data_IF_486248477945
#
_entry.id   IF_486248477945
#
_cell.length_a   1.000
_cell.length_b   1.000
_cell.length_c   1.000
_cell.angle_alpha   90.00
_cell.angle_beta   90.00
_cell.angle_gamma   90.00
#
_symmetry.space_group_name_H-M   'P 1'
#
loop_
_entity.id
_entity.type
_entity.pdbx_description
1 polymer ?
#
# COMPACT_ATOMS: atom_id res chain seq x y z
N UNK A 1 15.82 -9.62 10.27
CA UNK A 1 15.46 -8.45 10.75
C UNK A 1 15.69 -7.12 9.89
N UNK A 2 14.79 -6.58 9.36
CA UNK A 2 14.29 -5.86 8.50
C UNK A 2 14.30 -4.12 9.54
N UNK A 3 15.02 -3.56 8.48
CA UNK A 3 15.33 -2.10 9.47
C UNK A 3 14.68 -1.01 8.50
N UNK A 4 14.23 -0.05 8.95
CA UNK A 4 13.57 1.24 8.16
C UNK A 4 14.71 2.05 8.08
N UNK A 5 15.17 2.62 7.53
CA UNK A 5 16.02 3.49 6.70
C UNK A 5 16.01 4.47 6.32
N UNK A 6 15.93 5.36 6.96
CA UNK A 6 15.92 7.29 6.42
C UNK A 6 17.48 7.95 5.50
N UNK A 7 17.53 7.75 4.35
CA UNK A 7 19.02 8.33 3.95
C UNK A 7 18.47 9.47 2.94
N UNK A 8 19.63 9.81 3.29
CA UNK A 8 19.70 10.99 2.34
C UNK A 8 20.41 11.41 0.62
N UNK A 9 19.84 10.91 -0.15
CA UNK A 9 20.40 11.20 -2.01
C UNK A 9 20.57 12.45 -2.48
N UNK A 10 21.43 13.35 -2.08
CA UNK A 10 21.56 14.69 -2.52
C UNK A 10 20.97 15.68 -1.81
N UNK A 11 19.70 15.89 -2.35
CA UNK A 11 18.90 17.26 -1.49
C UNK A 11 17.23 16.34 -0.96
N UNK A 12 17.64 15.26 -1.45
CA UNK A 12 15.85 14.08 -0.79
C UNK A 12 16.05 13.56 0.31
N UNK A 13 15.46 13.43 1.02
CA UNK A 13 15.63 12.12 2.19
C UNK A 13 14.29 11.37 1.34
N UNK A 14 14.88 10.04 1.71
CA UNK A 14 14.04 8.69 0.80
C UNK A 14 14.61 7.70 2.22
N UNK A 15 12.98 6.91 2.47
CA UNK A 15 12.79 5.97 2.92
C UNK A 15 12.92 4.79 2.40
N UNK A 16 13.30 4.16 2.75
CA UNK A 16 13.37 2.50 2.36
C UNK A 16 13.59 1.32 3.63
N UNK A 17 12.88 -0.32 3.34
CA UNK A 17 12.65 -0.93 4.03
C UNK A 17 14.47 -1.90 3.42
N UNK A 18 15.19 -1.86 4.24
CA UNK A 18 16.40 -2.65 3.91
C UNK A 18 16.63 -3.85 4.48
N UNK A 19 16.94 -4.67 4.72
CA UNK A 19 17.82 -6.26 5.21
C UNK A 19 18.90 -5.88 5.90
N UNK A 20 19.14 -6.39 7.01
CA UNK A 20 20.39 -5.60 8.06
C UNK A 20 22.01 -5.90 6.73
N UNK A 21 22.08 -7.07 6.15
CA UNK A 21 22.93 -6.40 5.01
C UNK A 21 23.11 -5.45 3.86
N UNK A 22 22.06 -5.10 3.95
CA UNK A 22 21.62 -4.05 2.52
C UNK A 22 21.57 -3.01 3.64
N UNK A 23 21.58 -2.66 4.77
CA UNK A 23 21.57 -1.11 5.58
C UNK A 23 23.45 -1.06 5.83
N UNK A 24 23.85 -2.20 5.83
CA UNK A 24 25.65 -1.98 5.94
C UNK A 24 26.20 -2.00 4.80
N UNK A 25 25.63 -2.17 3.55
CA UNK A 25 26.18 -1.51 2.27
C UNK A 25 25.64 -0.56 1.91
N UNK A 26 24.40 -0.21 2.49
CA UNK A 26 23.88 1.70 2.04
C UNK A 26 24.78 2.39 3.14
N UNK A 27 25.34 1.86 3.95
CA UNK A 27 25.88 2.86 5.55
C UNK A 27 27.78 3.06 4.59
N UNK A 28 28.10 2.31 3.31
CA UNK A 28 29.21 2.39 2.87
C UNK A 28 28.84 3.07 2.00
N UNK A 29 27.77 3.86 1.31
CA UNK A 29 27.95 3.83 -0.02
C UNK A 29 26.97 5.62 0.06
N UNK A 30 25.93 5.78 0.94
CA UNK A 30 24.95 7.16 1.07
C UNK A 30 24.71 7.58 2.66
N UNK A 31 24.41 8.43 2.68
CA UNK A 31 24.52 9.26 4.35
C UNK A 31 23.27 8.45 4.96
N UNK A 32 22.95 7.53 5.71
CA UNK A 32 22.05 6.80 6.37
C UNK A 32 22.02 7.98 7.66
N UNK A 33 20.84 8.87 7.47
CA UNK A 33 19.84 9.44 8.69
C UNK A 33 19.58 8.55 9.75
N UNK A 34 18.96 8.03 9.89
CA UNK A 34 18.04 6.88 10.44
C UNK A 34 18.00 5.39 10.24
N UNK A 35 18.41 4.16 10.78
CA UNK A 35 17.81 3.26 10.83
C UNK A 35 17.32 2.57 12.17
N UNK A 36 15.74 2.36 11.86
CA UNK A 36 15.04 1.56 13.14
C UNK A 36 14.83 0.26 12.72
N UNK A 37 14.74 -0.83 13.48
CA UNK A 37 14.92 -1.93 13.77
C UNK A 37 12.89 -2.06 13.60
N UNK A 38 12.42 -2.63 12.70
CA UNK A 38 11.05 -2.95 12.53
C UNK A 38 10.43 -3.79 13.78
N UNK A 39 11.24 -4.73 14.08
CA UNK A 39 11.15 -5.58 15.23
C UNK A 39 10.40 -4.93 16.43
N UNK A 40 10.55 -3.53 16.99
CA UNK A 40 10.50 -2.97 18.02
C UNK A 40 9.42 -2.28 18.39
N UNK A 41 8.11 -1.77 17.17
CA UNK A 41 7.68 -1.25 17.11
C UNK A 41 6.08 -1.73 17.55
N UNK A 42 6.15 -2.41 18.52
CA UNK A 42 4.77 -2.77 19.48
C UNK A 42 5.09 -1.97 20.28
N UNK A 43 4.07 -1.17 21.00
CA UNK A 43 4.14 -0.52 21.60
C UNK A 43 4.69 0.83 21.94
N UNK A 44 4.27 2.08 21.70
CA UNK A 44 3.13 2.57 22.69
C UNK A 44 3.48 4.09 21.92
N UNK A 45 2.01 4.55 21.95
CA UNK A 45 1.43 6.29 22.07
C UNK A 45 0.06 6.04 21.23
N UNK A 46 -0.81 6.31 21.87
CA UNK A 46 -2.40 6.45 21.63
C UNK A 46 -2.83 8.05 20.78
N UNK A 47 -2.65 7.78 19.15
CA UNK A 47 -3.10 8.98 19.27
C UNK A 47 -4.02 8.66 17.50
N UNK A 48 -5.09 9.16 17.59
CA UNK A 48 -6.52 8.85 16.19
C UNK A 48 -6.04 7.79 15.29
N UNK A 49 -7.08 7.25 15.09
CA UNK A 49 -6.90 6.21 13.95
C UNK A 49 -7.37 7.25 12.47
N UNK A 50 -6.13 7.39 12.19
CA UNK A 50 -6.19 8.30 10.39
C UNK A 50 -5.74 7.10 9.73
N UNK A 51 -6.03 6.01 9.32
CA UNK A 51 -5.70 4.51 8.45
C UNK A 51 -4.21 5.26 7.97
N UNK A 52 -3.12 4.58 8.69
CA UNK A 52 -1.86 3.72 7.92
C UNK A 52 -2.75 2.79 6.81
N UNK A 53 -3.07 2.49 6.03
CA UNK A 53 -2.93 1.34 5.03
C UNK A 53 -2.03 1.52 4.67
N UNK A 54 -1.01 0.24 5.25
CA UNK A 54 -0.41 -0.42 4.08
C UNK A 54 -1.01 -0.90 2.88
N UNK A 55 0.12 0.05 2.17
CA UNK A 55 -0.48 0.15 0.66
C UNK A 55 0.18 -1.20 0.05
N UNK A 56 -1.00 -2.02 -0.06
CA UNK A 56 -0.91 -3.24 -1.07
C UNK A 56 -1.00 -2.87 -2.18
N UNK A 57 -1.15 -1.58 -3.11
CA UNK A 57 -1.48 -1.17 -4.34
C UNK A 57 -3.15 -1.34 -4.94
N UNK A 58 -4.21 -1.86 -3.88
CA UNK A 58 -5.44 -1.38 -3.71
C UNK A 58 -6.00 -0.52 -3.24
N UNK A 59 -6.65 -0.30 -4.10
CA UNK A 59 -7.50 0.99 -3.39
C UNK A 59 -9.14 0.66 -3.40
N UNK A 60 -9.70 0.68 -2.05
CA UNK A 60 -11.02 0.43 -1.52
C UNK A 60 -12.02 1.51 -1.86
N UNK A 61 -12.96 1.26 -2.40
CA UNK A 61 -13.80 2.25 -2.49
C UNK A 61 -15.27 1.35 -2.56
N UNK A 62 -16.80 2.56 -2.12
CA UNK A 62 -17.75 2.09 -2.14
C UNK A 62 -18.70 2.72 -3.18
N UNK A 63 -19.56 1.65 -3.81
CA UNK A 63 -19.74 2.18 -5.26
C UNK A 63 -21.34 1.06 -5.18
N UNK A 64 -22.55 1.68 -5.38
CA UNK A 64 -23.98 1.08 -5.64
C UNK A 64 -24.02 0.11 -4.02
N UNK A 65 -23.48 0.63 -3.19
CA UNK A 65 -23.90 0.44 -1.59
C UNK A 65 -22.82 -1.54 -1.45
N UNK A 66 -22.45 -1.86 -2.64
CA UNK A 66 -21.59 -2.34 -2.65
C UNK A 66 -19.98 -1.97 -2.04
N UNK A 67 -19.05 -2.69 -1.14
CA UNK A 67 -17.92 -2.41 -1.42
C UNK A 67 -16.72 -3.00 -2.10
N UNK A 68 -16.03 -2.65 -3.04
CA UNK A 68 -15.21 -2.70 -4.39
C UNK A 68 -13.48 -2.24 -3.84
N UNK A 69 -12.57 -3.10 -4.24
CA UNK A 69 -11.41 -2.85 -4.43
C UNK A 69 -10.69 -3.00 -6.00
N UNK A 70 -9.66 -2.11 -6.25
CA UNK A 70 -9.41 -2.43 -7.26
C UNK A 70 -7.66 -2.27 -7.11
N UNK A 71 -6.81 -2.77 -8.07
CA UNK A 71 -5.01 -2.52 -7.49
C UNK A 71 -5.01 -1.84 -9.63
N UNK A 72 -3.36 -1.96 -10.14
CA UNK A 72 -3.39 -1.65 -11.45
C UNK A 72 -3.82 -1.80 -12.98
N UNK A 73 -4.59 -3.63 -12.27
CA UNK A 73 -5.16 -4.35 -13.40
C UNK A 73 -6.35 -5.14 -13.13
N UNK A 74 -6.85 -5.14 -11.81
CA UNK A 74 -7.65 -5.79 -11.51
C UNK A 74 -8.72 -5.46 -10.80
N UNK A 75 -10.19 -5.93 -10.36
CA UNK A 75 -11.29 -5.90 -9.81
C UNK A 75 -11.70 -6.71 -8.86
N UNK A 76 -11.68 -6.43 -7.24
CA UNK A 76 -12.38 -7.49 -6.57
C UNK A 76 -13.52 -6.44 -5.76
N UNK A 77 -14.27 -7.54 -5.42
CA UNK A 77 -15.96 -6.82 -4.55
C UNK A 77 -15.61 -7.95 -3.14
N UNK A 78 -16.15 -7.13 -2.22
CA UNK A 78 -16.09 -7.79 -0.84
C UNK A 78 -17.26 -7.98 -0.88
N UNK A 79 -16.72 -9.73 -0.56
CA UNK A 79 -17.90 -10.67 -0.13
C UNK A 79 -17.87 -10.29 1.68
N UNK A 80 -19.77 -10.25 2.01
CA UNK A 80 -20.16 -10.04 3.27
C UNK A 80 -19.92 -11.54 3.56
N UNK A 81 -20.35 -12.91 3.33
CA UNK A 81 -20.47 -13.60 3.71
C UNK A 81 -18.92 -14.35 4.03
N UNK A 82 -18.07 -14.59 3.62
CA UNK A 82 -16.89 -14.72 3.42
C UNK A 82 -15.68 -13.49 4.28
N UNK A 83 -16.60 -12.48 4.16
CA UNK A 83 -15.15 -11.33 4.98
C UNK A 83 -14.27 -11.03 4.32
N UNK A 84 -14.39 -10.91 2.97
CA UNK A 84 -12.72 -10.93 2.26
C UNK A 84 -13.04 -10.13 0.75
N UNK A 85 -12.00 -9.76 0.22
CA UNK A 85 -12.32 -9.03 -1.16
C UNK A 85 -12.31 -10.64 -2.53
N UNK A 86 -12.99 -10.68 -2.88
CA UNK A 86 -13.28 -11.67 -3.91
C UNK A 86 -12.97 -11.18 -6.01
N UNK A 87 -11.98 -11.63 -5.88
CA UNK A 87 -11.00 -11.67 -7.32
C UNK A 87 -12.81 -11.80 -8.05
N UNK A 88 -12.77 -10.39 -9.11
CA UNK A 88 -13.78 -10.57 -10.13
C UNK A 88 -13.36 -10.66 -11.48
N UNK A 89 -12.63 -9.44 -11.98
CA UNK A 89 -12.29 -9.51 -13.24
C UNK A 89 -11.28 -8.63 -13.52
N UNK A 90 -10.55 -8.58 -14.42
CA UNK A 90 -9.38 -7.34 -15.10
C UNK A 90 -9.76 -5.79 -15.71
N UNK A 91 -9.86 -4.96 -14.71
CA UNK A 91 -10.33 -3.98 -16.02
C UNK A 91 -9.44 -3.24 -16.93
N UNK A 92 -7.86 -3.85 -17.03
CA UNK A 92 -6.97 -3.43 -18.04
C UNK A 92 -7.13 -1.73 -17.80
N UNK A 93 -7.17 -1.24 -16.93
CA UNK A 93 -6.96 0.51 -17.45
C UNK A 93 -5.21 0.80 -16.96
N UNK A 94 -4.86 1.94 -18.14
CA UNK A 94 -3.67 2.43 -17.94
C UNK A 94 -3.27 2.76 -16.25
N UNK A 95 -4.16 3.72 -15.92
CA UNK A 95 -4.13 4.19 -14.78
C UNK A 95 -5.66 4.59 -13.93
N UNK A 96 -5.90 3.37 -13.61
CA UNK A 96 -7.60 3.41 -12.66
C UNK A 96 -7.53 4.42 -11.41
N UNK A 97 -8.54 4.73 -12.30
CA UNK A 97 -9.22 5.66 -10.79
C UNK A 97 -10.73 5.43 -10.62
N UNK A 98 -10.54 5.53 -9.05
CA UNK A 98 -11.69 5.85 -8.46
C UNK A 98 -13.35 5.93 -9.59
N UNK A 99 -13.06 6.76 -10.47
CA UNK A 99 -14.06 7.12 -11.71
C UNK A 99 -14.63 6.29 -13.00
N UNK A 100 -12.89 6.26 -13.06
CA UNK A 100 -12.86 5.19 -14.36
C UNK A 100 -12.99 3.60 -13.84
N UNK A 101 -13.09 3.13 -12.91
CA UNK A 101 -13.24 1.86 -12.57
C UNK A 101 -14.72 1.64 -12.06
N UNK A 102 -15.48 2.60 -11.91
CA UNK A 102 -17.16 2.91 -10.97
C UNK A 102 -17.65 2.97 -12.45
N UNK A 103 -16.95 3.38 -14.12
CA UNK A 103 -17.44 3.49 -15.11
C UNK A 103 -17.39 2.30 -15.73
N UNK A 104 -16.10 1.33 -15.57
CA UNK A 104 -16.00 0.06 -15.84
C UNK A 104 -17.30 -0.77 -14.93
N UNK A 105 -17.37 -0.81 -14.16
CA UNK A 105 -18.23 -1.91 -12.86
C UNK A 105 -19.22 -1.40 -13.90
N UNK A 106 -19.81 -0.12 -13.75
CA UNK A 106 -21.22 0.02 -14.46
C UNK A 106 -21.32 -0.06 -15.81
N UNK A 107 -20.69 -0.61 -16.38
CA UNK A 107 -20.53 -0.87 -18.45
C UNK A 107 -21.08 -2.04 -18.12
N UNK A 108 -19.87 -3.22 -17.00
CA UNK A 108 -20.12 -4.53 -16.82
C UNK A 108 -21.38 -4.93 -16.22
N UNK A 109 -22.13 -4.20 -15.60
CA UNK A 109 -23.33 -4.25 -15.23
C UNK A 109 -23.45 -4.99 -13.76
N UNK A 110 -22.26 -4.55 -13.03
CA UNK A 110 -22.34 -5.19 -11.96
C UNK A 110 -23.36 -4.51 -10.66
#
# INVERSE_FOLDING_TARGET
MQYKVNYQLGDKKREAIMAQIELDECRNHCEVIEAVDRSCQQTSASVSPSEIQEDDGWTEFSYGGKRWSFDSDQLAQWDEELKYFDFLDYHLLINPTIESVTAFIQRQGY
#
